data_IF_414655400273
#
_entry.id   IF_414655400273
#
_cell.length_a   1.000
_cell.length_b   1.000
_cell.length_c   1.000
_cell.angle_alpha   90.00
_cell.angle_beta   90.00
_cell.angle_gamma   90.00
#
_symmetry.space_group_name_H-M   'P 1'
#
loop_
_entity.id
_entity.type
_entity.pdbx_description
1 polymer ?
#
# COMPACT_ATOMS: atom_id res chain seq x y z
N UNK A 1 -43.30 92.35 -9.55
CA UNK A 1 -44.31 91.94 -8.10
C UNK A 1 -43.86 90.50 -8.53
N UNK A 2 -43.40 89.14 -8.05
CA UNK A 2 -42.60 89.38 -6.93
C UNK A 2 -41.63 87.59 -6.95
N UNK A 3 -40.69 87.36 -6.60
CA UNK A 3 -39.75 86.62 -5.26
C UNK A 3 -40.14 85.30 -5.82
N UNK A 4 -39.22 84.69 -6.44
CA UNK A 4 -38.93 82.89 -6.24
C UNK A 4 -38.85 82.62 -4.48
N UNK A 5 -38.74 81.13 -3.89
CA UNK A 5 -38.06 80.69 -3.00
C UNK A 5 -38.23 79.44 -2.41
N UNK A 6 -37.63 78.63 -2.62
CA UNK A 6 -37.52 77.25 -2.38
C UNK A 6 -37.84 76.66 -0.68
N UNK A 7 -38.21 74.94 -0.86
CA UNK A 7 -38.02 73.76 -0.67
C UNK A 7 -38.59 73.83 1.58
N UNK A 8 -39.76 72.70 1.54
CA UNK A 8 -39.46 71.77 2.92
C UNK A 8 -40.08 70.73 2.72
N UNK A 9 -39.94 69.75 2.93
CA UNK A 9 -40.04 68.43 3.42
C UNK A 9 -40.39 68.21 4.24
N UNK A 10 -41.79 67.26 4.62
CA UNK A 10 -42.11 67.25 6.12
C UNK A 10 -42.62 65.89 6.04
N UNK A 11 -42.09 64.60 6.32
CA UNK A 11 -42.61 63.24 6.46
C UNK A 11 -43.44 63.37 7.79
N UNK A 12 -44.57 62.71 8.36
CA UNK A 12 -45.29 62.05 9.04
C UNK A 12 -46.38 60.96 8.84
N UNK A 13 -45.20 59.83 9.07
CA UNK A 13 -45.39 58.89 10.57
C UNK A 13 -47.05 57.92 10.48
N UNK A 14 -47.69 56.88 9.48
CA UNK A 14 -48.13 56.25 10.47
C UNK A 14 -47.64 55.18 10.63
N UNK A 15 -48.15 54.39 11.90
CA UNK A 15 -47.46 53.07 12.44
C UNK A 15 -48.10 52.12 11.34
N UNK A 16 -47.21 51.66 11.01
CA UNK A 16 -47.42 50.19 10.70
C UNK A 16 -46.92 49.38 12.08
N UNK A 17 -47.88 48.99 12.91
CA UNK A 17 -48.11 47.24 13.97
C UNK A 17 -47.23 46.44 12.88
N UNK A 18 -45.89 46.03 12.86
CA UNK A 18 -45.12 44.97 12.46
C UNK A 18 -45.59 44.24 13.22
N UNK A 19 -46.46 43.39 13.50
CA UNK A 19 -46.50 41.88 13.65
C UNK A 19 -45.59 41.14 12.71
N UNK A 20 -44.92 40.42 14.32
CA UNK A 20 -43.29 39.66 13.88
C UNK A 20 -44.19 38.64 13.83
N UNK A 21 -43.48 38.96 12.60
CA UNK A 21 -43.44 37.22 11.56
C UNK A 21 -42.83 36.24 12.90
N UNK A 22 -43.37 35.25 12.97
CA UNK A 22 -43.12 34.04 14.39
C UNK A 22 -41.64 33.40 13.27
N UNK A 23 -40.94 33.75 13.93
CA UNK A 23 -39.23 33.36 13.86
C UNK A 23 -39.24 32.01 13.58
N UNK A 24 -39.62 31.13 12.08
CA UNK A 24 -39.48 29.76 11.86
C UNK A 24 -38.24 29.22 13.05
N UNK A 25 -38.80 28.35 13.94
CA UNK A 25 -37.80 27.39 14.84
C UNK A 25 -37.92 26.49 13.84
N UNK A 26 -36.37 26.21 13.33
CA UNK A 26 -35.68 25.20 12.47
C UNK A 26 -36.22 23.53 12.82
N UNK A 27 -37.53 23.72 11.93
CA UNK A 27 -38.46 22.09 11.73
C UNK A 27 -37.03 21.17 11.63
N UNK A 28 -36.48 20.37 12.74
CA UNK A 28 -35.22 19.48 12.10
C UNK A 28 -36.31 18.65 12.05
N UNK A 29 -36.82 18.17 11.10
CA UNK A 29 -37.38 16.87 10.63
C UNK A 29 -36.38 15.65 10.91
N UNK A 30 -37.22 14.72 11.26
CA UNK A 30 -36.58 13.23 11.95
C UNK A 30 -36.42 12.47 10.64
N UNK A 31 -35.71 11.79 10.58
CA UNK A 31 -36.20 10.48 9.47
C UNK A 31 -35.39 9.07 10.58
N UNK A 32 -36.03 8.40 10.62
CA UNK A 32 -35.31 6.76 10.66
C UNK A 32 -34.96 5.71 10.14
N UNK A 33 -33.77 5.42 10.54
CA UNK A 33 -32.68 4.34 9.58
C UNK A 33 -32.65 3.11 10.54
N UNK A 34 -32.31 1.75 9.49
CA UNK A 34 -32.58 1.03 9.90
C UNK A 34 -31.19 0.12 9.35
N UNK A 35 -30.41 -0.86 10.84
CA UNK A 35 -29.43 -1.18 9.91
C UNK A 35 -29.10 -2.99 10.75
N UNK A 36 -28.98 -3.85 10.41
CA UNK A 36 -29.39 -4.92 10.77
C UNK A 36 -30.54 -4.93 12.07
N UNK A 37 -30.74 -5.26 13.08
CA UNK A 37 -31.77 -5.15 14.01
C UNK A 37 -32.51 -3.40 14.92
N UNK A 38 -31.25 -3.25 14.74
CA UNK A 38 -30.89 -1.59 15.22
C UNK A 38 -31.87 -0.33 14.63
N UNK A 39 -32.83 0.40 15.06
CA UNK A 39 -33.24 1.53 14.31
C UNK A 39 -32.86 2.82 14.79
N UNK A 40 -32.37 3.37 14.40
CA UNK A 40 -31.65 4.92 14.78
C UNK A 40 -32.31 6.09 14.00
N UNK A 41 -32.51 7.12 14.47
CA UNK A 41 -32.77 8.59 14.53
C UNK A 41 -31.90 9.23 14.07
N UNK A 42 -32.02 10.17 12.98
CA UNK A 42 -31.47 11.67 12.65
C UNK A 42 -32.25 12.41 12.13
N UNK A 43 -31.50 13.45 11.87
CA UNK A 43 -32.05 14.82 11.16
C UNK A 43 -32.10 14.63 9.99
N UNK A 44 -32.27 14.67 9.07
CA UNK A 44 -32.54 14.99 7.78
C UNK A 44 -31.55 16.09 7.10
N UNK A 45 -31.39 17.01 7.51
CA UNK A 45 -30.88 18.04 7.54
C UNK A 45 -29.01 18.04 7.94
N UNK A 46 -28.99 16.67 8.68
CA UNK A 46 -27.36 16.29 8.91
C UNK A 46 -27.37 15.21 7.94
N UNK A 47 -28.00 14.83 6.99
CA UNK A 47 -27.90 13.73 5.90
C UNK A 47 -27.52 14.27 4.92
N UNK A 48 -28.73 14.99 4.23
CA UNK A 48 -28.34 15.67 3.46
C UNK A 48 -27.44 16.99 3.53
N UNK A 49 -26.65 17.14 4.47
CA UNK A 49 -25.64 18.21 4.31
C UNK A 49 -24.19 17.33 3.93
N UNK A 50 -24.51 16.13 4.13
CA UNK A 50 -22.89 15.07 3.90
C UNK A 50 -23.24 14.38 2.87
N UNK A 51 -24.28 13.97 2.09
CA UNK A 51 -24.25 12.92 1.15
C UNK A 51 -25.53 13.56 0.15
N UNK A 52 -24.76 13.75 -1.31
CA UNK A 52 -25.82 13.70 -2.26
C UNK A 52 -26.96 12.66 -2.46
N UNK A 53 -26.59 11.50 -2.09
CA UNK A 53 -27.37 9.99 -2.00
C UNK A 53 -28.53 10.10 -1.35
N UNK A 54 -28.57 10.97 -0.02
CA UNK A 54 -29.50 11.19 1.00
C UNK A 54 -30.06 12.67 0.47
N UNK A 55 -29.76 13.24 -0.05
CA UNK A 55 -29.85 14.78 -0.77
C UNK A 55 -31.57 14.44 -2.13
N UNK A 56 -30.60 13.52 -3.24
CA UNK A 56 -31.53 12.74 -4.03
C UNK A 56 -32.74 11.92 -3.96
N UNK A 57 -32.28 10.94 -2.71
CA UNK A 57 -33.55 10.12 -2.10
C UNK A 57 -34.33 11.41 -1.78
N UNK A 58 -33.93 12.01 -0.69
CA UNK A 58 -35.22 13.09 -0.46
C UNK A 58 -36.15 13.98 -1.08
N UNK A 59 -35.11 14.39 -2.46
CA UNK A 59 -35.67 15.28 -3.27
C UNK A 59 -36.86 14.85 -3.84
N UNK A 60 -36.72 13.26 -4.50
CA UNK A 60 -37.12 12.59 -5.08
C UNK A 60 -38.65 11.54 -4.69
N UNK A 61 -38.36 11.18 -3.34
CA UNK A 61 -38.94 10.67 -2.43
C UNK A 61 -39.90 11.99 -1.87
N UNK A 62 -41.12 11.96 -2.54
CA UNK A 62 -42.36 12.91 -2.17
C UNK A 62 -43.54 11.92 -1.91
N UNK A 63 -44.02 11.90 -1.00
CA UNK A 63 -45.73 11.50 -0.78
C UNK A 63 -46.32 10.23 -0.59
N UNK A 64 -45.74 8.98 -1.30
CA UNK A 64 -46.22 7.58 -1.50
C UNK A 64 -46.39 6.59 -0.46
N UNK A 65 -44.70 6.60 -0.25
CA UNK A 65 -44.48 5.54 0.61
C UNK A 65 -44.02 5.77 1.69
N UNK A 66 -43.57 6.68 2.70
CA UNK A 66 -44.01 7.10 3.90
C UNK A 66 -42.91 6.49 4.58
N UNK A 67 -41.79 6.36 3.34
CA UNK A 67 -40.01 5.40 4.21
C UNK A 67 -38.97 6.38 4.99
N UNK A 68 -38.67 5.82 5.89
CA UNK A 68 -37.74 7.10 6.86
C UNK A 68 -38.85 7.83 8.02
N UNK A 69 -40.27 8.03 7.83
CA UNK A 69 -41.00 8.69 8.36
C UNK A 69 -41.29 7.99 9.82
N UNK A 70 -41.10 6.97 10.49
CA UNK A 70 -41.60 6.32 11.73
C UNK A 70 -40.56 5.26 11.94
N UNK A 71 -40.71 4.73 12.43
CA UNK A 71 -39.73 2.97 13.46
C UNK A 71 -40.47 1.95 12.79
N UNK A 72 -41.59 1.91 12.32
CA UNK A 72 -42.63 1.08 11.65
C UNK A 72 -42.08 1.29 10.24
N UNK A 73 -41.77 2.07 9.40
CA UNK A 73 -41.52 2.18 8.24
C UNK A 73 -40.14 2.94 7.73
N UNK A 74 -38.77 2.97 8.41
CA UNK A 74 -37.51 2.87 8.52
C UNK A 74 -36.91 3.06 6.98
N UNK A 75 -36.01 3.88 6.53
CA UNK A 75 -35.00 3.99 5.34
C UNK A 75 -34.35 2.65 5.63
N UNK A 76 -34.27 1.40 4.92
CA UNK A 76 -33.61 0.39 5.59
C UNK A 76 -32.03 0.22 5.09
N UNK A 77 -30.93 -0.02 5.88
CA UNK A 77 -29.95 0.39 4.90
C UNK A 77 -29.10 -1.17 4.73
N UNK A 78 -29.69 -1.40 4.12
CA UNK A 78 -29.39 -3.29 3.53
C UNK A 78 -27.82 -3.51 3.47
N UNK A 79 -27.38 -4.25 4.41
CA UNK A 79 -25.75 -4.88 4.39
C UNK A 79 -24.76 -3.88 5.18
N UNK A 80 -25.33 -3.08 6.08
CA UNK A 80 -24.58 -1.96 6.79
C UNK A 80 -24.72 -2.88 8.29
N UNK A 81 -23.55 -2.63 9.25
CA UNK A 81 -23.82 -3.03 10.44
C UNK A 81 -24.11 -1.66 11.22
N UNK A 82 -24.89 -2.34 12.56
CA UNK A 82 -25.73 -1.36 13.35
C UNK A 82 -24.39 -0.29 14.17
N UNK A 83 -23.16 -1.06 14.69
CA UNK A 83 -22.21 -0.33 15.10
C UNK A 83 -21.49 0.61 13.82
N UNK A 84 -21.61 0.30 12.66
CA UNK A 84 -21.22 1.07 11.69
C UNK A 84 -21.72 2.85 11.71
N UNK A 85 -23.19 2.80 11.68
CA UNK A 85 -23.81 3.34 11.74
C UNK A 85 -24.17 4.04 12.93
N UNK A 86 -23.74 4.06 13.89
CA UNK A 86 -23.77 4.06 15.13
C UNK A 86 -22.07 5.26 15.05
N UNK A 87 -21.38 4.72 14.46
CA UNK A 87 -20.14 5.78 14.43
C UNK A 87 -20.21 6.55 13.43
N UNK A 88 -20.82 6.57 12.13
CA UNK A 88 -20.98 7.11 11.66
C UNK A 88 -22.02 8.73 12.42
N UNK A 89 -22.91 8.15 13.09
CA UNK A 89 -23.72 9.38 13.90
C UNK A 89 -23.01 9.88 14.93
N UNK A 90 -22.07 9.66 15.75
CA UNK A 90 -21.03 10.38 16.19
C UNK A 90 -20.52 11.17 15.81
N UNK A 91 -20.40 11.22 13.99
CA UNK A 91 -19.62 12.19 13.75
C UNK A 91 -20.77 13.22 13.02
N UNK A 92 -21.68 12.90 12.48
CA UNK A 92 -23.19 14.00 12.45
C UNK A 92 -23.71 14.49 13.85
N UNK A 93 -23.22 13.88 14.51
CA UNK A 93 -23.75 14.52 15.92
C UNK A 93 -22.59 15.01 17.37
N UNK A 94 -21.50 16.08 16.66
CA UNK A 94 -20.29 15.87 17.73
C UNK A 94 -20.83 16.07 19.11
N UNK A 95 -20.42 15.59 20.61
CA UNK A 95 -20.39 16.34 21.44
C UNK A 95 -19.82 17.63 21.69
N UNK A 96 -20.11 18.21 23.06
CA UNK A 96 -19.50 19.61 23.01
C UNK A 96 -18.13 19.33 23.22
N UNK A 97 -18.01 18.11 23.65
CA UNK A 97 -16.21 17.69 24.27
C UNK A 97 -15.67 17.51 22.91
N UNK A 98 -16.04 16.38 21.86
CA UNK A 98 -15.69 16.54 20.51
C UNK A 98 -15.09 18.21 19.98
N UNK A 99 -15.97 18.70 20.17
CA UNK A 99 -15.96 20.13 19.33
C UNK A 99 -14.75 20.77 19.98
N UNK A 100 -15.06 20.64 21.25
CA UNK A 100 -13.56 21.29 22.40
C UNK A 100 -12.46 21.11 21.69
N UNK A 101 -12.48 19.75 21.59
CA UNK A 101 -11.09 18.28 21.47
C UNK A 101 -10.99 18.83 19.91
N UNK A 102 -11.46 19.21 19.28
CA UNK A 102 -11.34 18.97 17.75
C UNK A 102 -11.01 17.87 17.46
N UNK A 103 -11.30 16.54 17.82
CA UNK A 103 -10.84 15.62 17.23
C UNK A 103 -12.20 14.57 17.90
N UNK A 104 -12.59 13.27 17.04
CA UNK A 104 -13.53 12.49 17.42
C UNK A 104 -12.83 11.44 18.57
N UNK A 105 -13.76 10.26 19.59
CA UNK A 105 -12.70 9.32 20.08
C UNK A 105 -13.40 7.98 19.68
N UNK A 106 -12.85 7.75 18.62
CA UNK A 106 -13.43 6.35 17.98
C UNK A 106 -12.65 5.41 18.15
N UNK A 107 -12.36 4.34 17.56
CA UNK A 107 -11.55 3.23 17.55
C UNK A 107 -11.40 2.35 16.05
N UNK A 108 -10.28 2.23 16.26
CA UNK A 108 -9.81 1.73 14.55
C UNK A 108 -11.17 1.09 13.65
N UNK A 109 -11.67 0.05 14.44
CA UNK A 109 -12.76 -0.49 13.55
C UNK A 109 -14.14 0.58 13.56
N UNK A 110 -14.25 1.43 14.38
CA UNK A 110 -15.23 2.36 14.21
C UNK A 110 -15.54 3.23 12.91
N UNK A 111 -14.10 4.04 12.95
CA UNK A 111 -13.53 4.32 11.92
C UNK A 111 -13.40 3.98 10.35
N UNK A 112 -13.20 2.60 9.96
CA UNK A 112 -13.62 1.82 9.25
C UNK A 112 -14.83 1.55 9.34
N UNK A 113 -15.87 1.13 9.77
CA UNK A 113 -17.09 1.23 10.00
C UNK A 113 -17.77 2.64 8.84
N UNK A 114 -17.35 3.87 9.66
CA UNK A 114 -17.31 5.17 8.91
C UNK A 114 -17.13 5.02 7.50
N UNK A 115 -16.08 4.53 6.93
CA UNK A 115 -15.29 4.32 5.62
C UNK A 115 -16.83 3.53 4.62
N UNK A 116 -17.06 2.29 5.45
CA UNK A 116 -18.06 1.34 4.38
C UNK A 116 -19.07 2.17 4.55
N UNK A 117 -19.50 3.07 5.13
CA UNK A 117 -20.93 3.97 5.11
C UNK A 117 -20.47 5.22 4.16
N UNK A 118 -19.49 6.02 4.51
CA UNK A 118 -19.45 6.93 3.88
C UNK A 118 -19.64 7.30 2.17
N UNK A 119 -18.65 6.14 1.57
CA UNK A 119 -18.20 5.90 0.37
C UNK A 119 -19.36 5.28 -0.23
N UNK A 120 -20.20 4.69 -0.18
CA UNK A 120 -21.45 4.55 -1.16
C UNK A 120 -22.22 5.81 -0.91
N UNK A 121 -22.47 6.07 0.37
CA UNK A 121 -23.67 7.09 0.22
C UNK A 121 -22.77 8.69 -0.12
N UNK A 122 -21.57 8.80 -1.08
CA UNK A 122 -21.14 9.62 -1.55
C UNK A 122 -20.86 10.65 -0.81
N UNK A 123 -20.61 10.72 0.85
CA UNK A 123 -20.02 11.28 2.07
C UNK A 123 -19.04 12.14 1.80
N UNK A 124 -18.15 12.53 0.68
CA UNK A 124 -16.84 12.88 0.93
C UNK A 124 -16.21 13.46 1.58
N UNK A 125 -16.90 14.32 2.60
CA UNK A 125 -16.21 15.15 3.84
C UNK A 125 -15.63 14.43 4.74
N UNK A 126 -17.00 13.46 5.33
CA UNK A 126 -16.73 12.46 6.42
C UNK A 126 -15.68 11.23 5.67
N UNK A 127 -15.86 11.39 4.50
CA UNK A 127 -15.03 10.13 3.73
C UNK A 127 -13.30 10.50 4.40
N UNK A 128 -13.37 11.82 4.09
CA UNK A 128 -12.37 12.49 4.00
C UNK A 128 -11.88 12.74 5.28
N UNK A 129 -12.40 12.80 6.49
CA UNK A 129 -12.58 13.17 8.07
C UNK A 129 -11.62 11.53 8.24
N UNK A 130 -12.64 10.57 7.69
CA UNK A 130 -12.05 8.88 8.39
C UNK A 130 -10.74 8.34 7.65
N UNK A 131 -10.67 8.68 6.89
CA UNK A 131 -9.10 8.84 5.71
C UNK A 131 -7.59 9.59 6.69
N UNK A 132 -8.57 10.37 6.85
CA UNK A 132 -7.63 11.46 7.80
C UNK A 132 -6.87 11.56 9.18
N UNK A 133 -7.69 10.82 9.94
CA UNK A 133 -7.88 9.73 11.41
C UNK A 133 -6.95 8.53 11.04
N UNK A 134 -7.76 7.95 10.19
CA UNK A 134 -7.12 6.11 10.29
C UNK A 134 -5.83 6.72 9.50
N UNK A 135 -4.81 7.56 9.32
CA UNK A 135 -3.92 7.74 8.36
C UNK A 135 -2.62 8.46 9.54
N UNK A 136 -3.06 8.93 10.70
CA UNK A 136 -2.56 9.14 11.62
C UNK A 136 -2.04 8.12 12.87
N UNK A 137 -0.64 8.74 13.16
CA UNK A 137 -0.12 7.19 13.49
C UNK A 137 -0.57 6.42 14.93
N UNK A 138 -1.52 6.90 15.43
CA UNK A 138 -2.39 6.49 17.22
C UNK A 138 -2.72 5.22 16.21
N UNK A 139 -3.69 4.78 15.60
CA UNK A 139 -4.00 3.63 14.93
C UNK A 139 -3.11 2.42 14.31
N UNK A 140 -2.15 2.67 14.00
CA UNK A 140 -0.92 1.77 13.40
C UNK A 140 -1.56 1.13 12.68
N UNK A 141 -1.90 1.48 11.40
CA UNK A 141 -2.09 0.75 10.02
C UNK A 141 -0.71 -0.21 9.51
N UNK A 142 -1.00 -1.53 9.87
CA UNK A 142 -0.38 -2.25 9.13
C UNK A 142 0.30 -1.92 7.68
N UNK A 143 1.62 -2.66 6.98
CA UNK A 143 1.58 -2.83 5.37
C UNK A 143 0.04 -3.62 4.59
N UNK A 144 -0.07 -4.35 5.65
CA UNK A 144 -1.04 -5.71 4.91
C UNK A 144 -2.74 -4.37 5.18
N UNK A 145 -3.17 -3.94 6.31
CA UNK A 145 -4.19 -3.49 6.28
C UNK A 145 -4.52 -1.91 5.78
N UNK A 146 -3.15 -1.26 5.20
CA UNK A 146 -3.05 -0.38 3.78
C UNK A 146 -3.53 -0.82 2.51
N UNK A 147 -2.88 -2.04 2.07
CA UNK A 147 -3.97 -2.67 1.37
C UNK A 147 -5.15 -3.26 1.26
N UNK A 148 -5.41 -3.36 2.56
CA UNK A 148 -6.83 -4.17 2.28
C UNK A 148 -7.74 -3.16 2.44
N UNK A 149 -7.20 -2.09 3.27
CA UNK A 149 -8.56 -0.63 3.12
C UNK A 149 -8.30 -0.29 2.03
N UNK A 150 -7.56 -0.11 1.41
CA UNK A 150 -6.75 0.86 0.16
C UNK A 150 -7.95 0.54 -1.05
N UNK A 151 -7.73 -1.09 -1.27
CA UNK A 151 -8.07 -1.61 -1.64
C UNK A 151 -10.49 -1.81 -1.85
N UNK A 152 -10.73 -1.85 -0.22
CA UNK A 152 -11.72 -2.03 0.03
C UNK A 152 -12.80 -0.70 -0.09
N UNK A 153 -11.61 0.39 0.07
CA UNK A 153 -12.45 1.83 0.58
C UNK A 153 -11.59 2.80 -0.84
N UNK A 154 -10.98 2.42 -1.67
CA UNK A 154 -10.22 3.13 -2.75
C UNK A 154 -9.22 4.23 -2.33
N UNK A 155 -8.21 3.62 -1.27
CA UNK A 155 -7.40 5.09 -0.62
C UNK A 155 -6.69 4.75 -1.72
N UNK A 156 -6.17 5.10 -2.54
CA UNK A 156 -5.06 5.33 -3.17
C UNK A 156 -3.49 5.28 -2.27
N UNK A 157 -3.45 6.66 -1.80
CA UNK A 157 -1.85 6.45 -0.75
C UNK A 157 -2.27 5.94 0.14
N UNK A 158 -2.92 4.72 0.39
CA UNK A 158 -2.84 3.54 1.42
C UNK A 158 -2.22 2.30 0.48
N UNK A 159 -3.24 2.17 -0.55
CA UNK A 159 -2.62 0.89 -1.59
C UNK A 159 -1.28 0.94 -1.88
N UNK A 160 -0.66 2.29 -2.62
CA UNK A 160 0.42 2.57 -2.88
C UNK A 160 1.85 2.34 -1.72
N UNK A 161 1.47 3.03 -0.90
CA UNK A 161 2.45 2.97 0.52
C UNK A 161 2.42 1.55 0.91
N UNK A 162 1.80 0.15 1.02
CA UNK A 162 1.30 -0.28 2.18
C UNK A 162 1.81 -1.83 0.82
N UNK A 163 0.94 -1.68 -0.50
CA UNK A 163 2.44 -2.38 -1.67
C UNK A 163 3.79 -2.13 -1.89
N UNK A 164 4.09 -0.91 -1.32
CA UNK A 164 5.59 -0.39 -1.59
C UNK A 164 6.38 -1.02 -0.63
N UNK A 165 5.79 -1.04 0.80
CA UNK A 165 6.16 -1.59 1.74
C UNK A 165 6.24 -3.29 1.55
N UNK A 166 5.08 -3.64 1.39
CA UNK A 166 5.57 -5.23 1.09
C UNK A 166 6.19 -5.99 0.19
N UNK A 167 6.17 -4.66 -0.55
CA UNK A 167 7.32 -5.20 -2.07
C UNK A 167 8.69 -5.00 -1.36
N UNK A 168 8.55 -4.01 -0.83
CA UNK A 168 10.26 -3.63 0.12
C UNK A 168 10.87 -4.93 0.27
N UNK A 169 12.67 -5.61 0.11
CA UNK A 169 12.92 -6.66 0.45
C UNK A 169 13.17 -6.81 1.51
N UNK A 170 13.09 -5.58 3.00
CA UNK A 170 13.65 -6.01 3.90
C UNK A 170 13.23 -6.42 4.92
N UNK A 171 11.52 -7.16 4.67
CA UNK A 171 11.12 -7.81 5.72
C UNK A 171 10.21 -8.98 5.36
N UNK A 172 10.82 -10.21 6.06
CA UNK A 172 10.29 -11.35 5.66
C UNK A 172 8.87 -11.33 5.85
N UNK A 173 7.90 -11.44 5.19
CA UNK A 173 6.45 -11.45 5.52
C UNK A 173 6.15 -12.92 5.27
N UNK A 174 5.21 -13.16 6.10
CA UNK A 174 4.54 -14.95 5.48
C UNK A 174 3.53 -15.04 4.50
N UNK A 175 3.88 -15.74 3.39
CA UNK A 175 3.20 -15.05 2.27
C UNK A 175 1.20 -15.67 2.68
N UNK A 176 1.40 -16.12 3.75
CA UNK A 176 0.38 -16.71 3.82
C UNK A 176 -1.16 -15.90 4.82
N UNK A 177 -0.20 -15.05 5.42
CA UNK A 177 -1.41 -13.87 6.13
C UNK A 177 -1.47 -12.99 5.00
N UNK A 178 -0.46 -12.46 4.06
CA UNK A 178 -0.88 -11.94 2.87
C UNK A 178 -1.82 -12.61 2.00
N UNK A 179 -2.23 -13.67 1.95
CA UNK A 179 -3.16 -14.24 0.90
C UNK A 179 -4.26 -14.63 1.89
N UNK A 180 -4.56 -14.54 3.05
CA UNK A 180 -5.94 -14.42 3.96
C UNK A 180 -6.08 -13.10 3.72
N UNK A 181 -5.79 -11.98 3.72
CA UNK A 181 -6.23 -10.85 4.10
C UNK A 181 -6.08 -9.69 2.66
N UNK A 182 -5.80 -10.20 1.25
CA UNK A 182 -5.72 -9.68 0.33
C UNK A 182 -5.94 -10.76 -0.91
N UNK A 183 -5.87 -11.87 -0.69
CA UNK A 183 -6.05 -12.87 -1.43
C UNK A 183 -5.33 -13.30 -2.35
N UNK A 184 -5.31 -14.52 -2.83
CA UNK A 184 -4.18 -15.30 -3.46
C UNK A 184 -3.92 -14.83 -5.12
N UNK A 185 -4.54 -13.85 -5.45
CA UNK A 185 -4.20 -12.98 -6.71
C UNK A 185 -3.37 -11.81 -6.25
N UNK A 186 -3.87 -11.15 -5.15
CA UNK A 186 -2.77 -9.85 -4.77
C UNK A 186 -1.46 -10.44 -4.15
N UNK A 187 -1.41 -11.24 -3.42
CA UNK A 187 -0.57 -12.04 -3.24
C UNK A 187 0.92 -12.19 -4.37
N UNK A 188 -0.09 -13.16 -4.97
CA UNK A 188 1.33 -13.26 -5.68
C UNK A 188 1.82 -11.87 -6.75
N UNK A 189 0.90 -11.16 -6.85
CA UNK A 189 1.21 -10.38 -7.60
C UNK A 189 2.30 -8.92 -6.47
N UNK A 190 1.78 -9.18 -5.63
CA UNK A 190 3.16 -8.45 -4.75
C UNK A 190 4.61 -9.31 -4.47
N UNK A 191 4.50 -10.49 -4.72
CA UNK A 191 5.57 -11.53 -4.81
C UNK A 191 6.46 -11.14 -6.01
N UNK A 192 6.00 -10.84 -7.00
CA UNK A 192 5.76 -10.99 -8.24
C UNK A 192 6.66 -9.16 -8.78
N UNK A 193 6.18 -7.93 -8.07
CA UNK A 193 6.89 -7.14 -7.62
C UNK A 193 7.96 -6.96 -6.55
N UNK A 194 7.69 -7.95 -5.55
CA UNK A 194 9.25 -8.45 -4.72
C UNK A 194 10.04 -8.72 -5.65
N UNK A 195 10.32 -9.89 -6.43
CA UNK A 195 10.73 -10.20 -7.45
C UNK A 195 11.47 -9.41 -8.06
N UNK A 196 10.84 -8.52 -9.12
CA UNK A 196 11.36 -7.64 -10.05
C UNK A 196 12.01 -6.31 -9.25
N UNK A 197 11.50 -5.95 -7.78
CA UNK A 197 12.47 -4.70 -7.41
C UNK A 197 13.42 -5.08 -6.38
N UNK A 198 13.17 -6.59 -6.14
CA UNK A 198 14.95 -7.55 -5.76
C UNK A 198 15.64 -8.02 -7.17
N UNK A 199 15.83 -7.58 -8.18
CA UNK A 199 16.77 -8.45 -9.35
C UNK A 199 17.66 -9.10 -9.23
N UNK A 200 17.73 -9.28 -7.71
CA UNK A 200 19.74 -9.29 -7.42
C UNK A 200 19.42 -10.38 -6.78
N UNK A 201 20.40 -11.94 -6.90
CA UNK A 201 20.48 -12.74 -6.26
C UNK A 201 19.68 -13.83 -5.01
N UNK A 202 19.10 -14.07 -5.89
CA UNK A 202 18.54 -15.89 -4.85
C UNK A 202 19.91 -16.48 -5.11
N UNK A 203 20.16 -16.92 -4.20
CA UNK A 203 20.96 -18.08 -4.02
C UNK A 203 19.71 -19.13 -3.68
N UNK A 204 19.99 -20.27 -4.95
CA UNK A 204 18.89 -21.65 -5.15
C UNK A 204 19.30 -22.73 -4.45
N UNK A 205 18.64 -23.83 -4.24
CA UNK A 205 19.37 -24.88 -4.07
C UNK A 205 19.08 -26.01 -5.19
N UNK A 206 20.12 -26.46 -5.82
CA UNK A 206 20.45 -27.52 -6.97
C UNK A 206 20.38 -28.77 -6.27
N UNK A 207 19.68 -30.08 -7.39
CA UNK A 207 20.04 -31.38 -6.86
C UNK A 207 21.21 -31.93 -7.90
N UNK A 208 21.90 -32.26 -6.96
CA UNK A 208 22.89 -32.91 -8.37
C UNK A 208 23.34 -34.69 -7.21
N UNK A 209 22.86 -35.40 -8.50
CA UNK A 209 22.70 -36.78 -7.64
C UNK A 209 21.83 -37.20 -6.67
N UNK A 210 22.09 -37.68 -5.07
CA UNK A 210 21.97 -37.52 -4.24
C UNK A 210 21.92 -36.57 -3.06
N UNK A 211 22.71 -34.90 -3.74
CA UNK A 211 23.13 -34.23 -2.60
C UNK A 211 22.18 -32.65 -3.39
N UNK A 212 22.29 -32.12 -2.33
CA UNK A 212 21.48 -30.41 -2.51
C UNK A 212 22.45 -29.36 -2.54
N UNK A 213 22.82 -29.12 -3.43
CA UNK A 213 24.27 -28.22 -3.38
C UNK A 213 23.32 -26.29 -3.52
N UNK A 214 24.10 -25.57 -2.58
CA UNK A 214 23.88 -24.11 -2.61
C UNK A 214 24.36 -23.38 -4.03
N UNK A 215 23.54 -23.01 -5.08
CA UNK A 215 23.46 -22.48 -5.93
C UNK A 215 23.25 -21.03 -6.20
N UNK A 216 24.29 -20.62 -7.19
CA UNK A 216 24.35 -19.06 -7.59
C UNK A 216 24.45 -18.45 -9.06
N UNK A 217 23.31 -17.42 -9.12
CA UNK A 217 23.98 -17.03 -10.38
C UNK A 217 25.87 -17.06 -10.63
N UNK A 218 26.14 -16.68 -11.84
CA UNK A 218 27.80 -16.38 -12.61
C UNK A 218 27.90 -15.20 -11.61
N UNK A 219 27.27 -14.12 -11.89
CA UNK A 219 27.55 -12.77 -11.37
C UNK A 219 27.88 -12.54 -9.36
N UNK A 220 27.20 -13.63 -9.06
CA UNK A 220 27.77 -13.57 -7.43
C UNK A 220 28.99 -13.65 -7.07
N UNK A 221 30.04 -13.93 -8.33
CA UNK A 221 31.44 -13.98 -8.25
C UNK A 221 32.35 -12.80 -8.33
N UNK A 222 32.66 -12.36 -6.70
CA UNK A 222 33.35 -10.88 -6.23
C UNK A 222 34.70 -11.34 -6.47
N UNK A 223 35.96 -10.35 -7.15
CA UNK A 223 37.16 -10.35 -6.37
C UNK A 223 37.17 -10.30 -4.95
N UNK A 224 38.75 -11.02 -4.22
CA UNK A 224 38.53 -11.39 -2.95
C UNK A 224 39.85 -9.69 -2.99
N UNK A 225 40.04 -9.26 -3.55
CA UNK A 225 41.04 -7.52 -3.43
C UNK A 225 40.39 -6.47 -3.74
N UNK A 226 39.88 -6.50 -4.39
CA UNK A 226 38.80 -4.99 -4.94
C UNK A 226 37.82 -4.98 -4.18
N UNK A 227 37.29 -6.73 -4.36
CA UNK A 227 35.55 -6.76 -3.59
C UNK A 227 34.14 -6.54 -4.93
N UNK A 228 35.06 -6.18 -6.33
CA UNK A 228 33.77 -5.35 -7.43
C UNK A 228 33.55 -7.05 -7.94
N UNK A 229 32.76 -7.02 -8.77
CA UNK A 229 31.94 -8.35 -9.81
C UNK A 229 33.03 -8.47 -10.99
N UNK A 230 33.23 -9.69 -10.74
CA UNK A 230 34.11 -10.21 -11.65
C UNK A 230 33.56 -10.96 -12.94
N UNK A 231 32.17 -11.22 -12.71
CA UNK A 231 31.31 -11.20 -13.90
C UNK A 231 29.98 -10.17 -14.07
N UNK A 232 29.98 -9.61 -15.13
CA UNK A 232 28.90 -8.63 -15.53
C UNK A 232 28.16 -8.56 -16.57
N UNK A 233 28.27 -10.07 -17.67
CA UNK A 233 27.53 -10.23 -18.48
C UNK A 233 27.23 -11.55 -18.49
N UNK A 234 28.25 -12.44 -19.19
CA UNK A 234 28.03 -14.03 -19.09
C UNK A 234 29.58 -14.51 -19.02
N UNK A 235 29.91 -15.77 -18.74
CA UNK A 235 30.86 -16.26 -19.03
C UNK A 235 30.97 -17.64 -19.67
N UNK A 236 31.65 -17.70 -20.34
CA UNK A 236 31.55 -19.32 -20.76
C UNK A 236 32.68 -20.33 -20.01
N UNK A 237 31.64 -21.31 -19.52
CA UNK A 237 32.54 -22.69 -18.71
C UNK A 237 33.64 -22.82 -19.58
N UNK A 238 34.50 -23.08 -18.90
CA UNK A 238 35.89 -23.72 -19.37
C UNK A 238 35.75 -25.19 -19.42
N UNK A 239 35.00 -26.03 -18.93
CA UNK A 239 35.04 -27.37 -18.98
C UNK A 239 34.08 -27.51 -20.28
N UNK A 240 33.13 -26.72 -20.24
CA UNK A 240 31.57 -27.19 -21.41
C UNK A 240 31.54 -26.52 -22.76
N UNK A 241 31.95 -25.13 -22.34
CA UNK A 241 32.36 -23.85 -23.33
C UNK A 241 30.52 -23.74 -23.21
N UNK A 242 29.79 -23.71 -22.27
CA UNK A 242 28.39 -23.41 -22.22
C UNK A 242 28.43 -22.25 -21.92
N UNK A 243 27.54 -21.01 -22.24
CA UNK A 243 27.72 -19.84 -21.84
C UNK A 243 26.70 -19.60 -20.47
N UNK A 244 27.09 -19.38 -19.71
CA UNK A 244 26.62 -19.10 -18.02
C UNK A 244 26.13 -17.64 -18.32
N UNK A 245 24.73 -17.07 -18.32
CA UNK A 245 24.44 -16.19 -18.48
C UNK A 245 24.11 -15.68 -17.46
N UNK A 246 24.49 -14.23 -16.55
CA UNK A 246 23.71 -13.49 -15.22
C UNK A 246 22.33 -13.72 -15.20
N UNK A 247 21.29 -13.76 -16.11
CA UNK A 247 20.28 -14.16 -15.74
C UNK A 247 19.96 -15.60 -15.52
N UNK A 248 20.41 -16.75 -15.31
CA UNK A 248 19.81 -17.82 -15.05
C UNK A 248 20.63 -17.98 -13.25
N UNK A 249 19.49 -18.39 -12.72
CA UNK A 249 19.80 -18.47 -11.79
C UNK A 249 19.99 -19.71 -11.12
N UNK A 250 21.05 -19.81 -10.51
CA UNK A 250 21.78 -21.15 -10.44
C UNK A 250 22.26 -21.93 -11.47
N UNK A 251 23.05 -20.96 -12.13
CA UNK A 251 23.85 -20.88 -13.28
C UNK A 251 25.36 -22.07 -12.89
N UNK A 252 25.87 -21.85 -11.38
CA UNK A 252 26.47 -22.50 -10.71
C UNK A 252 26.22 -22.70 -9.34
N UNK A 253 27.27 -23.42 -8.64
CA UNK A 253 27.32 -24.18 -7.32
C UNK A 253 28.22 -24.26 -6.48
N UNK A 254 28.24 -24.65 -5.48
CA UNK A 254 29.41 -24.98 -4.40
C UNK A 254 29.01 -26.61 -4.16
N UNK A 255 30.22 -27.25 -4.38
CA UNK A 255 29.97 -28.89 -4.17
C UNK A 255 30.08 -29.06 -2.54
N UNK A 256 29.21 -29.95 -2.13
CA UNK A 256 29.39 -30.29 -0.42
C UNK A 256 30.99 -30.49 -0.15
N UNK A 257 31.60 -31.08 -0.78
CA UNK A 257 33.10 -31.45 -0.76
C UNK A 257 33.90 -30.37 0.08
N UNK A 258 33.82 -29.15 -0.17
CA UNK A 258 34.48 -28.00 -0.09
C UNK A 258 34.59 -27.45 1.73
N UNK A 259 35.38 -27.97 2.07
CA UNK A 259 35.79 -28.43 3.88
C UNK A 259 35.99 -26.94 4.40
N UNK A 260 36.14 -25.65 3.75
CA UNK A 260 36.80 -24.47 4.25
C UNK A 260 36.01 -23.16 3.56
N UNK A 261 34.51 -23.28 3.67
CA UNK A 261 33.61 -22.23 3.95
C UNK A 261 33.64 -21.71 4.91
N UNK A 262 34.20 -20.69 5.53
CA UNK A 262 34.05 -19.66 5.96
C UNK A 262 32.97 -18.79 5.57
N UNK A 263 31.98 -18.32 6.41
CA UNK A 263 31.26 -17.16 6.04
C UNK A 263 31.15 -16.05 7.23
N UNK A 264 31.93 -15.09 6.04
CA UNK A 264 32.69 -13.96 6.60
C UNK A 264 31.58 -13.07 5.66
N UNK A 265 32.06 -11.51 6.38
CA UNK A 265 30.95 -10.39 6.29
C UNK A 265 32.74 -9.60 6.13
N UNK A 266 32.21 -9.06 4.48
CA UNK A 266 33.58 -8.20 4.06
C UNK A 266 32.85 -6.75 4.57
N UNK A 267 33.02 -5.64 5.18
CA UNK A 267 32.29 -4.13 5.32
C UNK A 267 32.54 -3.49 3.49
N UNK A 268 33.07 -4.13 2.90
CA UNK A 268 32.87 -3.39 1.10
C UNK A 268 31.69 -3.98 0.94
N UNK A 269 31.04 -5.66 0.95
CA UNK A 269 30.42 -6.04 0.03
C UNK A 269 28.90 -5.96 0.45
N UNK A 270 28.92 -5.44 2.00
CA UNK A 270 27.62 -5.47 2.25
C UNK A 270 26.75 -6.73 2.64
N UNK A 271 27.51 -8.14 2.53
CA UNK A 271 26.68 -9.15 2.11
C UNK A 271 27.00 -10.32 2.48
N UNK A 272 26.53 -11.49 3.77
CA UNK A 272 27.34 -12.65 4.00
C UNK A 272 27.94 -13.42 2.75
N UNK A 273 29.16 -13.41 2.26
CA UNK A 273 29.83 -14.00 1.55
C UNK A 273 30.44 -15.41 1.94
N UNK A 274 30.89 -16.60 0.74
CA UNK A 274 31.58 -18.03 0.69
C UNK A 274 32.80 -17.18 0.38
N UNK A 275 34.07 -17.79 0.93
CA UNK A 275 35.14 -17.62 0.73
C UNK A 275 35.92 -18.95 0.02
N UNK A 276 36.05 -19.57 -1.14
CA UNK A 276 36.37 -20.68 -1.45
C UNK A 276 37.21 -20.02 -2.97
N UNK A 277 38.45 -21.06 -2.70
CA UNK A 277 38.60 -21.24 -4.24
C UNK A 277 38.16 -21.35 -5.53
N UNK A 278 38.37 -20.90 -6.41
CA UNK A 278 37.82 -21.01 -8.17
C UNK A 278 37.39 -22.11 -8.02
N UNK A 279 38.16 -23.12 -8.49
CA UNK A 279 38.08 -24.58 -8.72
C UNK A 279 36.92 -25.07 -7.93
N UNK A 280 36.09 -24.90 -7.01
CA UNK A 280 35.26 -25.08 -6.07
C UNK A 280 33.86 -24.65 -6.59
N UNK A 281 34.17 -23.54 -7.50
CA UNK A 281 32.92 -23.16 -8.40
C UNK A 281 32.30 -23.94 -9.79
N UNK A 282 31.25 -25.06 -9.50
CA UNK A 282 31.03 -26.05 -10.37
C UNK A 282 29.89 -25.00 -10.87
N UNK A 283 30.18 -25.50 -12.59
CA UNK A 283 29.10 -25.42 -13.52
C UNK A 283 27.83 -26.60 -13.71
N UNK A 284 26.51 -26.12 -13.15
CA UNK A 284 25.50 -26.46 -13.16
C UNK A 284 24.97 -27.42 -14.10
N UNK A 285 25.42 -27.22 -15.81
CA UNK A 285 25.38 -28.06 -17.27
C UNK A 285 26.02 -28.92 -17.12
N UNK A 286 27.37 -28.75 -16.72
CA UNK A 286 28.73 -29.85 -16.74
C UNK A 286 28.96 -30.80 -15.34
N UNK A 287 28.66 -30.18 -14.35
CA UNK A 287 29.09 -30.72 -13.03
C UNK A 287 30.16 -30.77 -12.32
N UNK A 288 31.39 -29.88 -13.32
CA UNK A 288 32.51 -29.93 -13.58
C UNK A 288 33.05 -28.21 -13.44
N UNK A 289 33.98 -27.44 -12.60
CA UNK A 289 34.81 -26.48 -12.34
C UNK A 289 34.64 -25.31 -13.43
N UNK A 290 33.64 -24.58 -12.96
CA UNK A 290 33.51 -23.55 -14.35
C UNK A 290 34.72 -22.53 -14.63
N UNK A 291 35.22 -22.50 -13.78
CA UNK A 291 36.56 -21.83 -14.16
C UNK A 291 38.11 -22.55 -13.20
N UNK A 292 38.20 -23.74 -14.01
CA UNK A 292 39.33 -24.17 -13.52
C UNK A 292 40.99 -23.52 -14.02
N UNK A 293 40.73 -22.88 -14.93
CA UNK A 293 42.26 -22.10 -15.55
C UNK A 293 41.83 -20.56 -14.87
N UNK A 294 41.12 -20.29 -13.49
CA UNK A 294 40.93 -19.38 -13.14
C UNK A 294 40.14 -17.68 -14.51
N UNK A 295 40.23 -16.55 -13.61
CA UNK A 295 39.26 -15.33 -14.31
C UNK A 295 40.41 -14.57 -13.51
N UNK A 296 40.75 -13.13 -14.59
CA UNK A 296 41.19 -12.06 -14.10
C UNK A 296 40.27 -10.78 -13.94
N UNK A 297 39.91 -10.38 -12.68
CA UNK A 297 39.25 -9.34 -12.39
C UNK A 297 39.15 -8.07 -13.14
N UNK A 298 38.01 -7.83 -13.94
CA UNK A 298 38.49 -6.38 -14.96
C UNK A 298 38.46 -4.96 -14.35
N UNK A 299 38.04 -4.97 -13.08
CA UNK A 299 38.19 -3.77 -12.52
C UNK A 299 39.57 -3.55 -12.03
N UNK A 300 40.31 -4.25 -11.20
CA UNK A 300 41.92 -4.54 -10.50
C UNK A 300 42.68 -5.13 -11.50
N UNK A 301 42.60 -5.60 -12.73
CA UNK A 301 43.06 -6.44 -13.22
C UNK A 301 44.07 -7.45 -12.59
N UNK A 302 43.79 -8.10 -11.35
CA UNK A 302 44.36 -8.99 -10.72
C UNK A 302 44.02 -10.27 -11.49
N UNK A 303 44.72 -11.56 -11.73
CA UNK A 303 44.45 -12.57 -11.87
C UNK A 303 44.21 -13.31 -10.53
N UNK A 304 43.17 -14.32 -11.02
CA UNK A 304 42.80 -15.38 -9.67
C UNK A 304 42.51 -16.90 -10.90
N UNK A 305 44.43 -17.45 -10.16
CA UNK A 305 44.29 -18.60 -10.78
C UNK A 305 43.08 -19.69 -9.99
N UNK A 306 42.85 -20.90 -10.52
CA UNK A 306 42.62 -21.94 -9.86
C UNK A 306 42.08 -22.32 -8.44
N UNK A 307 43.14 -22.04 -7.79
CA UNK A 307 43.08 -22.12 -6.93
C UNK A 307 43.08 -20.70 -5.43
N UNK A 308 43.11 -19.54 -6.17
CA UNK A 308 43.07 -18.62 -5.56
C UNK A 308 41.61 -18.01 -5.29
N UNK A 309 41.33 -18.32 -3.95
CA UNK A 309 40.03 -17.53 -3.46
C UNK A 309 39.04 -16.34 -4.00
N UNK A 310 38.13 -16.56 -4.08
CA UNK A 310 36.94 -15.65 -4.54
C UNK A 310 35.82 -15.56 -3.25
N UNK A 311 35.42 -14.31 -3.40
CA UNK A 311 33.98 -13.93 -2.68
C UNK A 311 32.75 -14.82 -3.81
N UNK A 312 31.86 -15.28 -2.95
CA UNK A 312 30.94 -15.70 -3.77
C UNK A 312 29.71 -15.02 -2.86
N UNK A 313 28.96 -13.82 -3.30
CA UNK A 313 28.32 -12.98 -2.62
C UNK A 313 26.54 -13.55 -2.46
N UNK A 314 26.36 -14.16 -1.05
CA UNK A 314 25.04 -14.62 -1.17
C UNK A 314 23.77 -13.36 -1.92
N UNK A 315 23.99 -12.20 -1.52
CA UNK A 315 23.41 -10.84 -2.17
C UNK A 315 24.59 -9.97 -2.83
N UNK A 316 24.19 -9.71 -3.76
CA UNK A 316 25.24 -8.28 -4.53
C UNK A 316 25.72 -7.32 -3.64
N UNK A 317 26.56 -6.51 -3.74
CA UNK A 317 26.97 -5.38 -3.60
C UNK A 317 26.30 -4.71 -4.91
N UNK A 318 25.92 -3.86 -4.06
CA UNK A 318 24.95 -2.30 -5.51
C UNK A 318 24.89 -2.00 -6.31
N UNK A 319 24.85 -1.93 -7.69
CA UNK A 319 25.43 -1.13 -8.50
C UNK A 319 24.22 -0.72 -9.80
N UNK A 320 23.53 0.30 -9.69
CA UNK A 320 23.70 1.91 -10.65
C UNK A 320 23.19 1.12 -11.68
N UNK A 321 22.23 0.80 -11.97
CA UNK A 321 20.76 1.08 -12.95
C UNK A 321 19.72 1.83 -12.46
N UNK A 322 19.02 2.63 -12.55
CA UNK A 322 18.01 3.63 -12.19
C UNK A 322 16.91 2.07 -12.26
N UNK A 323 17.20 1.35 -10.73
CA UNK A 323 16.04 0.52 -10.70
C UNK A 323 14.54 1.31 -10.07
N UNK A 324 14.29 1.07 -11.66
CA UNK A 324 12.96 1.99 -11.11
C UNK A 324 12.07 1.50 -9.95
N UNK A 325 11.28 2.59 -8.88
CA UNK A 325 11.54 2.59 -7.35
C UNK A 325 10.36 1.41 -7.49
N UNK A 326 10.38 0.79 -6.25
CA UNK A 326 9.46 -0.06 -5.37
C UNK A 326 8.46 0.44 -5.91
N UNK A 327 8.39 1.46 -5.51
CA UNK A 327 7.01 2.22 -5.70
C UNK A 327 6.40 2.16 -7.62
N UNK A 328 6.88 2.25 -8.50
CA UNK A 328 7.03 2.76 -9.77
C UNK A 328 6.69 1.28 -10.28
N UNK A 329 7.09 0.20 -9.90
CA UNK A 329 6.65 -1.12 -10.31
C UNK A 329 5.86 -1.47 -9.40
N UNK A 330 5.33 -1.39 -8.37
CA UNK A 330 3.51 -1.26 -7.57
C UNK A 330 2.86 -0.25 -8.35
N UNK A 331 3.13 1.04 -8.93
CA UNK A 331 2.31 1.83 -9.96
C UNK A 331 1.72 0.95 -11.14
N UNK A 332 3.02 0.47 -12.03
CA UNK A 332 3.01 -0.61 -12.85
C UNK A 332 2.30 -1.66 -12.52
N UNK A 333 2.12 -2.73 -12.26
CA UNK A 333 2.25 -3.86 -11.49
C UNK A 333 0.12 -3.89 -10.92
N UNK A 334 -0.02 -2.73 -10.59
CA UNK A 334 -1.27 -2.39 -10.14
C UNK A 334 -2.49 -1.32 -10.57
N UNK A 335 -1.91 -0.66 -11.48
CA UNK A 335 -2.25 0.80 -12.47
C UNK A 335 -3.74 0.57 -12.06
N UNK A 336 -4.53 -0.77 -12.80
CA UNK A 336 -6.11 -0.34 -12.69
C UNK A 336 -6.47 -0.42 -11.54
N UNK A 337 -5.99 -1.12 -10.28
CA UNK A 337 -6.59 -0.48 -8.80
C UNK A 337 -5.91 0.43 -8.54
N UNK A 338 -4.90 1.13 -8.55
CA UNK A 338 -4.56 2.35 -8.66
C UNK A 338 -5.68 3.75 -9.63
N UNK A 339 -5.92 3.16 -10.53
CA UNK A 339 -6.61 4.27 -11.22
C UNK A 339 -8.16 4.41 -10.72
N UNK A 340 -8.88 3.21 -10.66
CA UNK A 340 -9.73 3.23 -9.74
C UNK A 340 -10.50 3.54 -8.46
N UNK A 341 -8.78 3.59 -8.12
CA UNK A 341 -8.78 4.39 -6.21
C UNK A 341 -8.66 5.64 -6.25
N UNK A 342 -8.55 6.96 -8.02
CA UNK A 342 -8.16 8.23 -8.01
C UNK A 342 -10.02 8.51 -8.53
N UNK A 343 -10.44 10.23 -7.40
CA UNK A 343 -11.28 10.39 -7.97
C UNK A 343 -12.24 10.94 -8.71
#
# INVERSE_FOLDING_TARGET
MTIQHSASTTHRSGLIVDIPTPAMAPRREIVYLKAEDETFIAGRQALVGHSLVFEDMFLVGNSSSGEGRSAENPIFLEGYKAADLEALLIILYPTTDDVIAGKFTLTKEQWVGVLRIARPWRMEKIRKLAIEALSEGAYGLTAVDKVALGLNHKVASWLIEGLTTLASAAQEFPLDSIEEAVGPRTAYRIAGVQMKANPKARVTSISVGRNRCVAFPIAAIHCVFCCKPMVTGGLGCQSCSICLRSGILGAIYVSPSAETSKVFIPSSIGSHCFYLPARHVTCSSCHHPAIPQGITCPSCNRYHAGSTNMYLALCPPTQSQPVPSTEDLVREAFKNEIDECEP
#
